data_IF_963268160071
#
_entry.id   IF_963268160071
#
_cell.length_a   1.000
_cell.length_b   1.000
_cell.length_c   1.000
_cell.angle_alpha   90.00
_cell.angle_beta   90.00
_cell.angle_gamma   90.00
#
_symmetry.space_group_name_H-M   'P 1'
#
loop_
_entity.id
_entity.type
_entity.pdbx_description
1 polymer ?
#
# COMPACT_ATOMS: atom_id res chain seq x y z
N UNK A 1 9.55 55.32 3.33
CA UNK A 1 8.72 54.54 3.96
C UNK A 1 8.16 53.07 3.19
N UNK A 2 8.92 52.30 3.53
CA UNK A 2 9.20 50.87 3.33
C UNK A 2 8.17 50.09 3.70
N UNK A 3 7.40 49.54 3.35
CA UNK A 3 6.50 48.30 3.71
C UNK A 3 6.88 47.24 4.30
N UNK A 4 6.62 46.93 5.88
CA UNK A 4 7.22 45.37 5.87
C UNK A 4 6.46 44.52 5.09
N UNK A 5 7.06 43.71 4.40
CA UNK A 5 7.15 42.32 4.03
C UNK A 5 5.99 41.63 4.56
N UNK A 6 4.99 40.73 4.21
CA UNK A 6 4.20 40.21 5.22
C UNK A 6 4.62 38.50 4.73
N UNK A 7 5.47 38.53 4.78
CA UNK A 7 5.95 36.94 4.75
C UNK A 7 6.64 36.22 5.98
N UNK A 8 6.01 35.75 6.78
CA UNK A 8 5.61 35.12 8.07
C UNK A 8 4.34 34.44 8.52
N UNK A 9 3.26 34.69 7.82
CA UNK A 9 2.05 34.17 8.64
C UNK A 9 1.89 33.05 8.08
N UNK A 10 2.41 32.36 6.92
CA UNK A 10 1.55 31.20 6.18
C UNK A 10 2.27 29.62 6.19
N UNK A 11 3.33 30.23 7.01
CA UNK A 11 4.22 28.87 7.12
C UNK A 11 4.37 27.68 8.06
N UNK A 12 3.62 27.86 9.03
CA UNK A 12 3.18 27.21 10.32
C UNK A 12 1.79 26.32 10.06
N UNK A 13 1.20 27.15 9.33
CA UNK A 13 -0.09 26.52 8.81
C UNK A 13 0.42 25.49 8.22
N UNK A 14 0.85 25.93 6.98
CA UNK A 14 1.10 25.21 5.88
C UNK A 14 2.06 23.55 6.69
N UNK A 15 3.13 24.13 7.74
CA UNK A 15 3.67 22.64 8.22
C UNK A 15 2.50 21.79 8.91
N UNK A 16 1.53 22.57 9.43
CA UNK A 16 0.87 21.86 10.30
C UNK A 16 -0.03 20.89 9.31
N UNK A 17 -0.54 21.42 8.47
CA UNK A 17 -1.32 20.80 7.11
C UNK A 17 -0.73 19.61 6.42
N UNK A 18 0.76 20.02 5.87
CA UNK A 18 1.75 18.97 5.90
C UNK A 18 1.46 17.60 6.70
N UNK A 19 1.96 17.79 7.73
CA UNK A 19 2.18 16.85 9.00
C UNK A 19 0.66 16.33 9.45
N UNK A 20 -0.48 16.52 9.09
CA UNK A 20 -1.86 16.20 8.98
C UNK A 20 -1.85 15.16 8.40
N UNK A 21 -1.76 15.90 6.89
CA UNK A 21 -1.82 14.92 5.66
C UNK A 21 -1.24 13.75 5.66
N UNK A 22 0.42 13.95 5.96
CA UNK A 22 1.52 12.56 6.34
C UNK A 22 0.66 11.35 7.26
N UNK A 23 0.30 12.45 8.33
CA UNK A 23 -0.34 11.18 9.12
C UNK A 23 -1.49 10.37 8.96
N UNK A 24 -2.66 10.88 8.14
CA UNK A 24 -3.40 10.53 7.67
C UNK A 24 -3.09 9.27 6.37
N UNK A 25 -2.52 9.71 5.95
CA UNK A 25 -1.64 8.87 4.83
C UNK A 25 -0.73 9.00 3.90
N UNK A 26 -0.93 9.41 3.02
CA UNK A 26 0.14 9.18 1.93
C UNK A 26 -0.44 10.44 1.12
N UNK A 27 0.56 11.27 0.89
CA UNK A 27 0.47 12.31 0.09
C UNK A 27 1.34 11.74 -1.34
N UNK A 28 0.15 12.12 -2.90
CA UNK A 28 0.41 12.10 -4.04
C UNK A 28 0.46 13.51 -4.75
N UNK A 29 1.75 13.50 -5.52
CA UNK A 29 1.79 14.61 -6.70
C UNK A 29 0.61 14.84 -7.31
N UNK A 30 0.20 13.80 -8.38
CA UNK A 30 -0.91 13.77 -8.81
C UNK A 30 -2.37 14.35 -8.04
N UNK A 31 -2.74 13.91 -6.88
CA UNK A 31 -3.40 14.10 -6.07
C UNK A 31 -3.78 15.99 -6.09
N UNK A 32 -2.64 16.68 -5.17
CA UNK A 32 -2.52 18.08 -4.90
C UNK A 32 -1.50 18.23 -5.03
N UNK A 33 -1.36 18.77 -6.36
CA UNK A 33 0.09 19.76 -6.72
C UNK A 33 0.93 21.15 -5.79
N UNK A 34 -0.63 21.89 -5.04
CA UNK A 34 -0.37 22.38 -4.12
C UNK A 34 0.71 21.80 -2.76
N UNK A 35 -0.08 20.82 -2.35
CA UNK A 35 0.22 20.36 -1.11
C UNK A 35 1.88 19.72 -1.13
N UNK A 36 1.67 19.04 -2.48
CA UNK A 36 2.95 18.44 -2.87
C UNK A 36 4.18 19.37 -3.20
N UNK A 37 3.81 20.97 -3.30
CA UNK A 37 5.22 21.75 -3.61
C UNK A 37 5.36 22.03 -2.27
N UNK A 38 4.09 22.02 -1.74
CA UNK A 38 4.65 22.68 -0.26
C UNK A 38 5.57 21.91 0.86
N UNK A 39 5.39 20.20 0.36
CA UNK A 39 6.16 19.58 0.86
C UNK A 39 7.13 19.33 0.59
N UNK A 40 7.88 19.82 -1.02
CA UNK A 40 9.14 19.77 -1.62
C UNK A 40 9.57 21.06 -0.86
N UNK A 41 9.15 21.80 -0.22
CA UNK A 41 10.03 23.30 0.38
C UNK A 41 10.02 23.38 1.76
N UNK A 42 9.47 22.58 2.46
CA UNK A 42 9.40 22.14 3.86
C UNK A 42 9.99 20.70 3.90
N UNK A 43 10.43 20.15 3.24
CA UNK A 43 10.68 19.04 3.55
C UNK A 43 11.61 18.49 4.89
N UNK A 44 12.38 19.69 4.97
CA UNK A 44 13.26 19.73 6.61
C UNK A 44 12.88 19.94 7.49
N UNK A 45 11.75 20.59 7.92
CA UNK A 45 11.13 21.07 8.65
C UNK A 45 9.90 19.84 9.22
N UNK A 46 9.33 19.49 8.11
CA UNK A 46 8.69 17.87 8.15
C UNK A 46 9.15 16.82 9.07
N UNK A 47 10.81 16.63 8.19
CA UNK A 47 11.68 15.61 8.94
C UNK A 47 12.06 15.96 10.08
N UNK A 48 12.03 16.93 11.21
CA UNK A 48 12.40 17.39 12.45
C UNK A 48 11.20 17.50 13.19
N UNK A 49 10.31 17.11 12.75
CA UNK A 49 9.13 17.29 12.88
C UNK A 49 8.63 15.98 13.79
N UNK A 50 8.55 15.37 12.45
CA UNK A 50 8.00 13.89 12.74
C UNK A 50 9.13 13.07 12.89
N UNK A 51 10.04 13.48 13.42
CA UNK A 51 10.96 12.57 14.00
C UNK A 51 11.04 12.84 15.47
N UNK A 52 10.60 13.76 15.89
CA UNK A 52 10.08 13.81 17.74
C UNK A 52 9.33 12.49 17.79
N UNK A 53 8.20 12.32 17.00
CA UNK A 53 7.47 11.03 16.61
C UNK A 53 8.26 9.65 16.84
N UNK A 54 9.33 9.28 16.50
CA UNK A 54 10.09 8.30 16.36
C UNK A 54 9.26 7.82 15.14
N UNK A 55 9.24 8.99 13.79
CA UNK A 55 8.42 8.96 12.69
C UNK A 55 9.94 9.30 11.92
N UNK A 56 9.66 8.59 10.09
CA UNK A 56 10.59 9.09 9.00
C UNK A 56 10.05 9.50 7.54
N UNK A 57 10.18 10.45 7.15
CA UNK A 57 9.66 11.32 5.96
C UNK A 57 9.95 10.05 5.04
N UNK A 58 10.01 9.43 3.96
CA UNK A 58 9.91 8.25 3.12
C UNK A 58 9.44 9.49 2.11
N UNK A 59 10.15 10.18 0.70
CA UNK A 59 9.66 10.88 0.04
C UNK A 59 10.37 10.46 -1.47
N UNK A 60 9.68 10.14 -2.71
CA UNK A 60 9.80 9.96 -3.27
C UNK A 60 9.35 10.79 -4.71
N UNK A 61 10.24 11.27 -5.55
CA UNK A 61 10.36 12.20 -6.34
C UNK A 61 9.83 11.72 -7.53
N UNK A 62 10.46 10.84 -8.27
CA UNK A 62 10.31 10.27 -9.02
C UNK A 62 8.77 9.33 -9.00
N UNK A 63 8.58 8.78 -8.79
CA UNK A 63 7.16 7.65 -8.14
C UNK A 63 5.97 8.77 -7.72
N UNK A 64 6.57 9.90 -7.11
CA UNK A 64 5.55 11.05 -7.02
C UNK A 64 4.61 10.39 -5.66
N UNK A 65 5.29 10.06 -4.65
CA UNK A 65 4.42 10.16 -3.53
C UNK A 65 5.26 10.34 -2.32
N UNK A 66 4.65 10.50 -1.12
CA UNK A 66 5.42 10.57 0.45
C UNK A 66 4.41 10.19 1.23
N UNK A 67 5.10 9.66 2.19
CA UNK A 67 4.54 8.88 3.62
C UNK A 67 5.39 8.98 4.79
N UNK A 68 5.11 8.75 5.62
CA UNK A 68 5.69 8.17 7.12
C UNK A 68 6.07 6.90 6.83
N UNK A 69 7.00 6.79 8.02
CA UNK A 69 7.53 5.25 8.34
C UNK A 69 8.14 5.23 9.58
N UNK A 70 7.93 4.20 10.77
CA UNK A 70 8.08 4.07 11.94
C UNK A 70 10.01 3.54 11.61
N UNK A 71 11.08 5.05 12.40
CA UNK A 71 12.15 4.70 12.22
C UNK A 71 12.76 3.37 12.80
N UNK A 72 13.12 3.04 12.20
CA UNK A 72 13.89 1.77 12.66
C UNK A 72 15.41 2.01 13.58
N UNK A 73 15.03 1.60 14.76
CA UNK A 73 16.18 1.72 15.67
C UNK A 73 16.53 1.19 16.23
N UNK A 74 17.90 1.02 16.60
CA UNK A 74 18.49 -0.54 17.10
C UNK A 74 17.80 -1.37 18.49
N UNK A 75 17.52 -2.32 18.47
CA UNK A 75 17.39 -2.36 20.42
C UNK A 75 18.17 -1.67 21.64
N UNK A 76 19.04 -1.46 21.40
CA UNK A 76 19.00 -0.87 22.45
C UNK A 76 19.33 0.65 22.64
N UNK A 77 18.75 1.21 21.31
CA UNK A 77 18.57 2.60 21.48
C UNK A 77 17.24 3.36 22.46
N UNK A 78 17.60 4.51 23.19
CA UNK A 78 16.25 4.74 24.50
C UNK A 78 14.86 5.38 23.28
N UNK A 79 15.10 5.41 21.97
CA UNK A 79 14.27 5.62 21.23
C UNK A 79 13.27 4.37 20.65
N UNK A 80 13.85 3.29 20.82
CA UNK A 80 12.79 2.11 20.65
C UNK A 80 12.09 1.99 21.84
N UNK A 81 11.49 2.33 22.82
CA UNK A 81 10.79 2.27 24.16
C UNK A 81 9.77 3.78 23.63
N UNK A 82 9.86 4.26 22.48
CA UNK A 82 8.64 5.22 22.49
C UNK A 82 7.42 4.39 21.77
N UNK A 83 6.16 4.74 22.12
CA UNK A 83 4.95 3.93 21.93
C UNK A 83 4.77 4.24 20.32
N UNK A 84 4.24 2.89 19.50
CA UNK A 84 3.99 3.28 18.18
C UNK A 84 3.09 4.06 17.93
N UNK A 85 2.96 4.93 17.03
CA UNK A 85 2.03 5.68 16.84
C UNK A 85 0.41 5.29 15.92
N UNK A 86 1.36 3.97 15.29
CA UNK A 86 -0.09 2.82 14.35
C UNK A 86 0.73 1.80 15.09
N UNK A 87 -0.33 0.60 15.42
CA UNK A 87 -0.01 -0.68 15.39
C UNK A 87 0.11 -1.45 14.58
N UNK A 88 1.20 -2.45 14.28
CA UNK A 88 1.46 -3.19 13.96
C UNK A 88 0.23 -4.52 13.69
N UNK A 89 -0.90 -4.56 12.53
CA UNK A 89 -1.83 -5.74 12.39
C UNK A 89 -0.99 -6.32 11.28
N UNK A 90 -1.10 -7.10 11.25
CA UNK A 90 -0.86 -8.44 10.39
C UNK A 90 -1.69 -8.34 9.03
N UNK A 91 -0.82 -8.72 7.87
CA UNK A 91 -2.19 -9.20 7.25
C UNK A 91 -2.59 -10.07 7.13
N UNK A 92 -3.93 -10.33 6.48
CA UNK A 92 -4.02 -11.79 5.92
C UNK A 92 -3.44 -12.51 4.72
N UNK A 93 -3.31 -13.39 5.04
CA UNK A 93 -2.60 -14.49 3.76
C UNK A 93 -3.07 -13.59 2.13
N UNK A 94 -4.65 -13.52 2.01
CA UNK A 94 -5.18 -13.66 0.85
C UNK A 94 -4.87 -12.04 0.61
N UNK A 95 -5.15 -11.45 1.43
CA UNK A 95 -4.39 -10.09 1.39
C UNK A 95 -3.03 -10.01 1.07
N UNK A 96 -2.47 -10.37 1.88
CA UNK A 96 -0.60 -10.29 1.27
C UNK A 96 -0.83 -10.73 -0.03
N UNK A 97 -1.15 -11.73 -0.81
CA UNK A 97 -1.53 -12.74 -1.74
C UNK A 97 -1.67 -11.78 -3.46
N UNK A 98 -2.59 -11.11 -2.85
CA UNK A 98 -3.61 -10.16 -3.61
C UNK A 98 -2.13 -9.07 -4.17
N UNK A 99 -1.96 -8.72 -2.86
CA UNK A 99 -0.43 -7.32 -2.81
C UNK A 99 0.62 -8.29 -3.08
N UNK A 100 1.30 -9.48 -3.41
CA UNK A 100 2.69 -9.67 -4.17
C UNK A 100 2.45 -9.55 -5.57
N UNK A 101 1.19 -10.25 -5.99
CA UNK A 101 0.56 -10.38 -7.19
C UNK A 101 0.64 -8.97 -8.01
N UNK A 102 -0.66 -8.06 -7.20
CA UNK A 102 -0.34 -6.68 -7.86
C UNK A 102 1.35 -5.91 -8.08
N UNK A 103 1.95 -6.37 -6.64
CA UNK A 103 3.42 -6.00 -7.24
C UNK A 103 4.27 -6.38 -8.38
N UNK A 104 4.12 -7.93 -8.53
CA UNK A 104 4.77 -9.12 -9.55
C UNK A 104 4.39 -7.76 -11.13
N UNK A 105 2.62 -7.60 -11.36
CA UNK A 105 2.49 -7.42 -12.39
C UNK A 105 2.64 -5.86 -12.51
N UNK A 106 2.77 -5.03 -11.56
CA UNK A 106 3.09 -3.70 -11.61
C UNK A 106 4.91 -3.79 -12.31
N UNK A 107 5.70 -4.67 -11.63
CA UNK A 107 6.74 -5.20 -12.13
C UNK A 107 7.18 -4.87 -13.97
N UNK A 108 6.03 -6.53 -14.06
CA UNK A 108 6.05 -6.19 -15.39
C UNK A 108 5.46 -5.48 -16.40
N UNK A 109 4.98 -4.30 -16.08
CA UNK A 109 4.29 -3.32 -16.45
C UNK A 109 5.15 -2.48 -16.63
N UNK A 110 6.29 -2.28 -15.77
CA UNK A 110 7.61 -0.99 -15.49
C UNK A 110 8.08 -1.93 -16.42
N UNK A 111 8.41 -2.94 -16.73
CA UNK A 111 9.13 -3.25 -18.05
C UNK A 111 9.45 -3.43 -19.15
N UNK A 112 8.09 -3.12 -19.20
CA UNK A 112 7.59 -3.33 -21.03
C UNK A 112 7.19 -2.03 -21.51
N UNK A 113 8.22 -0.38 -20.72
CA UNK A 113 7.96 0.58 -20.94
C UNK A 113 6.66 1.12 -21.10
N UNK A 114 5.76 1.22 -21.23
CA UNK A 114 4.36 1.87 -21.19
C UNK A 114 4.08 2.89 -20.33
N UNK A 115 2.70 2.92 -20.36
CA UNK A 115 1.73 3.63 -19.73
C UNK A 115 2.41 4.57 -18.78
N UNK A 116 2.28 5.59 -18.06
CA UNK A 116 2.50 6.13 -16.36
C UNK A 116 2.15 4.99 -15.29
N UNK A 117 0.65 4.41 -15.81
CA UNK A 117 0.12 4.18 -14.75
C UNK A 117 -0.26 2.21 -14.98
N UNK A 118 -0.32 1.66 -13.78
CA UNK A 118 -1.11 0.12 -14.81
C UNK A 118 -2.78 0.41 -14.14
N UNK A 119 -3.29 0.23 -14.49
CA UNK A 119 -4.94 0.29 -14.56
C UNK A 119 -5.30 -1.56 -14.89
N UNK A 120 -5.98 -1.64 -14.11
CA UNK A 120 -6.35 -3.29 -13.96
C UNK A 120 -8.45 -3.22 -13.68
N UNK A 121 -8.71 -4.24 -14.62
CA UNK A 121 -10.30 -4.29 -14.33
C UNK A 121 -10.45 -5.25 -13.06
N UNK A 122 -11.54 -5.52 -12.68
CA UNK A 122 -12.08 -6.39 -11.45
C UNK A 122 -11.64 -7.66 -11.79
N UNK A 123 -12.33 -8.42 -12.89
CA UNK A 123 -11.87 -9.21 -13.43
C UNK A 123 -10.97 -9.72 -13.48
N UNK A 124 -9.68 -8.86 -14.44
CA UNK A 124 -7.88 -9.52 -14.15
C UNK A 124 -7.44 -9.09 -13.05
N UNK A 125 -7.83 -8.87 -11.96
CA UNK A 125 -7.90 -9.00 -10.34
C UNK A 125 -7.83 -10.24 -9.62
N UNK A 126 -9.26 -10.53 -10.41
CA UNK A 126 -10.00 -12.28 -10.19
C UNK A 126 -9.23 -12.66 -10.28
N UNK A 127 -8.74 -12.62 -12.05
CA UNK A 127 -7.92 -13.70 -12.77
C UNK A 127 -6.79 -14.00 -12.00
N UNK A 128 -5.35 -12.72 -11.79
CA UNK A 128 -4.48 -13.08 -11.08
C UNK A 128 -4.46 -13.63 -9.54
N UNK A 129 -5.90 -13.90 -8.91
CA UNK A 129 -5.80 -14.70 -7.64
C UNK A 129 -6.39 -15.85 -8.14
N UNK A 130 -7.18 -16.53 -9.10
CA UNK A 130 -7.87 -17.62 -9.16
C UNK A 130 -6.86 -18.58 -9.23
N UNK A 131 -5.89 -18.78 -9.86
CA UNK A 131 -4.49 -19.49 -10.29
C UNK A 131 -4.12 -19.72 -8.90
N UNK A 132 -4.10 -18.84 -7.54
CA UNK A 132 -4.03 -19.48 -6.49
C UNK A 132 -4.73 -19.82 -5.14
N UNK A 133 -6.24 -20.07 -5.90
CA UNK A 133 -7.17 -20.11 -4.97
C UNK A 133 -7.25 -21.73 -5.50
N UNK A 134 -7.77 -22.67 -4.39
CA UNK A 134 -8.61 -24.10 -4.60
C UNK A 134 -9.74 -23.83 -5.56
N UNK A 135 -9.87 -25.02 -6.20
CA UNK A 135 -11.43 -25.01 -7.21
C UNK A 135 -12.60 -25.38 -6.17
N UNK A 136 -13.00 -24.11 -5.71
CA UNK A 136 -14.58 -24.10 -4.57
C UNK A 136 -15.54 -24.49 -5.20
N UNK A 137 -16.09 -25.20 -5.29
CA UNK A 137 -17.89 -25.77 -5.83
C UNK A 137 -18.74 -25.01 -6.09
N UNK A 138 -18.63 -23.25 -5.05
CA UNK A 138 -19.21 -22.25 -5.38
C UNK A 138 -18.44 -21.28 -5.86
N UNK A 139 -18.79 -20.35 -7.11
CA UNK A 139 -18.08 -19.57 -7.69
C UNK A 139 -18.71 -18.67 -6.85
N UNK A 140 -19.52 -18.06 -7.08
CA UNK A 140 -20.12 -16.83 -6.14
C UNK A 140 -19.53 -16.52 -4.49
N UNK A 141 -19.32 -17.20 -3.79
CA UNK A 141 -18.50 -16.97 -2.33
C UNK A 141 -16.98 -16.77 -2.85
N UNK A 142 -16.36 -17.57 -3.98
CA UNK A 142 -15.48 -16.90 -4.60
C UNK A 142 -15.20 -15.52 -4.29
N UNK A 143 -15.84 -15.36 -5.41
CA UNK A 143 -16.06 -13.90 -5.61
C UNK A 143 -16.10 -12.78 -5.35
N UNK A 144 -17.56 -13.13 -4.23
CA UNK A 144 -17.44 -12.01 -2.96
C UNK A 144 -16.33 -11.90 -2.20
N UNK A 145 -15.66 -13.55 -1.70
CA UNK A 145 -14.05 -12.91 -0.84
C UNK A 145 -13.18 -12.07 -1.51
N UNK A 146 -13.63 -12.17 -2.64
CA UNK A 146 -12.14 -11.51 -3.43
C UNK A 146 -12.20 -10.28 -3.48
N UNK A 147 -13.56 -9.46 -3.68
CA UNK A 147 -13.88 -8.36 -4.05
C UNK A 147 -14.13 -7.70 -2.54
N UNK A 148 -14.02 -8.32 -1.33
CA UNK A 148 -13.79 -8.21 -0.24
C UNK A 148 -12.37 -7.98 0.18
N UNK A 149 -11.26 -8.45 -0.34
CA UNK A 149 -10.06 -8.54 -0.65
C UNK A 149 -8.99 -7.00 -1.25
N UNK A 150 -10.32 -6.66 -2.73
CA UNK A 150 -10.04 -5.53 -3.52
C UNK A 150 -10.46 -4.66 -2.44
N UNK A 151 -11.09 -4.96 -2.00
CA UNK A 151 -11.12 -3.30 -0.87
C UNK A 151 -10.61 -2.88 -0.02
N UNK A 152 -10.58 -4.09 0.78
CA UNK A 152 -9.08 -4.13 1.87
C UNK A 152 -7.66 -3.61 1.47
N UNK A 153 -7.44 -3.93 -0.03
CA UNK A 153 -6.20 -3.37 -0.90
C UNK A 153 -6.93 -2.20 -1.17
N UNK A 154 -8.05 -1.35 -1.50
CA UNK A 154 -7.93 -0.12 -1.85
C UNK A 154 -8.04 1.04 -0.54
N UNK A 155 -9.10 0.37 0.52
CA UNK A 155 -8.95 1.03 2.02
C UNK A 155 -7.07 1.45 2.61
N UNK A 156 -6.30 0.19 1.96
CA UNK A 156 -4.74 0.29 2.60
C UNK A 156 -4.14 0.88 1.41
N UNK A 157 -4.80 1.82 0.29
CA UNK A 157 -3.85 2.74 -0.43
C UNK A 157 -3.25 2.36 -1.35
N UNK A 158 -3.46 0.75 -1.64
CA UNK A 158 -2.46 0.46 -2.71
C UNK A 158 -3.38 0.24 -3.88
N UNK A 159 -4.37 0.42 -4.22
CA UNK A 159 -5.46 0.75 -5.33
C UNK A 159 -6.13 1.54 -5.29
N UNK A 160 -6.23 2.14 -6.23
CA UNK A 160 -7.34 3.57 -6.51
C UNK A 160 -8.34 2.81 -7.27
N UNK A 161 -9.89 2.89 -6.81
CA UNK A 161 -10.72 3.13 -7.83
C UNK A 161 -10.81 4.11 -8.71
N UNK A 162 -10.58 3.71 -10.06
CA UNK A 162 -11.15 4.64 -10.60
C UNK A 162 -12.75 5.27 -11.55
N UNK A 163 -13.18 6.03 -11.18
CA UNK A 163 -14.31 6.58 -11.78
C UNK A 163 -14.71 6.03 -13.06
N UNK A 164 -15.27 5.06 -12.75
CA UNK A 164 -16.18 4.04 -14.29
C UNK A 164 -17.16 5.22 -14.53
N UNK A 165 -17.48 5.84 -15.72
CA UNK A 165 -18.79 6.47 -15.93
C UNK A 165 -20.20 6.34 -15.34
N UNK A 166 -20.90 7.39 -15.26
CA UNK A 166 -22.08 7.48 -13.59
C UNK A 166 -22.70 6.02 -13.89
N UNK A 167 -22.38 5.21 -12.68
CA UNK A 167 -23.19 3.80 -12.21
C UNK A 167 -22.54 2.81 -12.10
N UNK A 168 -21.27 2.35 -11.90
CA UNK A 168 -20.84 1.31 -11.46
C UNK A 168 -19.67 1.37 -10.38
N UNK A 169 -19.71 1.62 -9.04
CA UNK A 169 -18.99 1.94 -8.06
C UNK A 169 -18.63 0.30 -7.39
N UNK A 170 -18.99 -0.84 -8.09
CA UNK A 170 -18.21 -2.40 -7.64
C UNK A 170 -19.03 -3.26 -8.56
N UNK A 171 -19.66 -3.42 -9.27
CA UNK A 171 -20.03 -4.38 -10.20
C UNK A 171 -18.50 -5.00 -11.10
N UNK A 172 -19.52 -5.17 -11.82
CA UNK A 172 -18.25 -6.04 -13.42
C UNK A 172 -18.08 -4.88 -13.94
N UNK A 173 -16.91 -4.76 -13.95
CA UNK A 173 -16.38 -3.35 -15.05
C UNK A 173 -15.58 -2.46 -13.58
N UNK A 174 -15.51 -2.36 -12.70
CA UNK A 174 -15.01 -1.88 -11.89
C UNK A 174 -13.81 -1.82 -12.39
N UNK A 175 -12.78 -0.79 -12.03
CA UNK A 175 -11.24 -0.19 -12.84
C UNK A 175 -10.85 0.18 -11.71
N UNK A 176 -9.18 -0.45 -11.46
CA UNK A 176 -8.48 -0.01 -9.94
C UNK A 176 -7.44 0.56 -10.86
N UNK A 177 -6.38 1.64 -10.24
CA UNK A 177 -5.28 1.90 -10.44
C UNK A 177 -4.69 1.04 -9.65
N UNK A 178 -3.35 0.62 -10.03
CA UNK A 178 -2.53 -0.12 -8.63
C UNK A 178 -1.21 1.06 -8.68
N UNK A 179 -1.70 1.69 -7.66
CA UNK A 179 -0.51 2.86 -6.94
C UNK A 179 0.98 2.69 -6.88
N UNK A 180 1.68 3.56 -7.20
CA UNK A 180 3.33 2.70 -7.16
C UNK A 180 3.39 2.58 -5.62
N UNK A 181 3.35 3.74 -4.30
CA UNK A 181 3.52 3.14 -3.04
C UNK A 181 3.84 1.90 -2.98
N UNK A 182 3.06 0.90 -3.29
CA UNK A 182 3.05 -0.69 -3.69
C UNK A 182 4.63 -1.23 -3.67
N UNK A 183 5.87 -0.37 -3.99
CA UNK A 183 7.03 -0.30 -3.97
C UNK A 183 7.85 -0.81 -2.97
N UNK A 184 7.25 0.32 -2.32
CA UNK A 184 8.11 0.74 -1.25
C UNK A 184 8.03 -0.37 0.02
N UNK A 185 6.64 -0.64 0.40
CA UNK A 185 5.88 -1.58 1.12
C UNK A 185 6.03 -3.40 0.55
N UNK A 186 5.74 -3.77 -0.29
CA UNK A 186 6.34 -5.05 -1.02
C UNK A 186 7.66 -5.06 -2.18
N UNK A 187 8.60 -4.78 -1.06
CA UNK A 187 10.30 -4.86 -1.80
C UNK A 187 10.11 -5.83 -2.24
N UNK A 188 11.48 -6.15 -2.89
CA UNK A 188 12.23 -7.21 -3.04
C UNK A 188 12.58 -8.62 -2.18
N UNK A 189 12.97 -8.26 -0.87
CA UNK A 189 13.11 -8.94 0.38
C UNK A 189 11.91 -9.81 0.51
N UNK A 190 10.72 -8.54 0.88
CA UNK A 190 9.24 -9.29 1.55
C UNK A 190 8.73 -10.24 -0.11
N UNK A 191 9.31 -9.89 -1.09
CA UNK A 191 8.42 -11.05 -2.37
C UNK A 191 9.25 -12.38 -1.66
N UNK A 192 10.56 -12.31 -1.70
CA UNK A 192 11.04 -14.22 -1.72
C UNK A 192 10.94 -14.28 -0.21
N UNK A 193 10.77 -13.43 0.65
CA UNK A 193 9.84 -14.00 1.71
C UNK A 193 8.59 -14.94 1.85
N UNK A 194 7.96 -13.84 1.06
CA UNK A 194 6.84 -14.55 0.44
C UNK A 194 6.73 -15.81 -0.41
N UNK A 195 7.26 -16.14 -1.30
CA UNK A 195 7.53 -16.83 -2.54
C UNK A 195 7.73 -17.88 -1.24
N UNK A 196 8.75 -18.16 -0.28
CA UNK A 196 9.08 -19.20 0.39
C UNK A 196 8.21 -19.43 1.26
N UNK A 197 7.03 -18.34 1.67
CA UNK A 197 5.95 -19.05 2.46
C UNK A 197 4.76 -19.55 1.68
N UNK A 198 4.76 -19.15 0.14
CA UNK A 198 3.91 -20.32 -0.84
C UNK A 198 4.28 -21.27 -1.11
N UNK A 199 5.64 -21.46 -1.28
CA UNK A 199 5.82 -23.12 -1.47
C UNK A 199 5.46 -23.76 -0.84
N UNK A 200 5.95 -23.06 0.77
CA UNK A 200 5.63 -24.09 2.24
C UNK A 200 3.80 -24.13 2.58
N UNK A 201 2.80 -23.48 1.36
CA UNK A 201 1.76 -23.14 2.01
C UNK A 201 1.45 -24.37 0.45
N UNK A 202 1.52 -23.99 -0.07
CA UNK A 202 1.17 -25.30 -1.69
C UNK A 202 1.66 -26.84 -1.15
N UNK A 203 3.05 -27.06 -0.70
CA UNK A 203 3.99 -27.89 -0.26
C UNK A 203 2.55 -28.86 0.77
N UNK A 204 1.89 -28.22 1.72
CA UNK A 204 0.39 -28.31 3.18
C UNK A 204 -0.59 -29.09 1.90
N UNK A 205 -0.88 -28.31 0.97
CA UNK A 205 -1.69 -28.53 0.17
C UNK A 205 -2.05 -29.82 -0.61
N UNK A 206 -0.51 -30.10 -0.90
CA UNK A 206 -0.62 -30.99 -1.49
C UNK A 206 0.00 -32.52 -1.25
N UNK A 207 0.37 -32.42 0.20
CA UNK A 207 0.29 -33.36 1.22
C UNK A 207 -0.86 -34.22 0.87
N UNK A 208 -0.93 -35.56 1.04
CA UNK A 208 -2.30 -36.06 1.02
C UNK A 208 -2.47 -36.03 2.89
N UNK A 209 -3.49 -35.88 3.28
CA UNK A 209 -4.22 -36.22 4.72
C UNK A 209 -3.60 -37.49 4.94
N UNK A 210 -3.01 -37.63 5.39
CA UNK A 210 -2.71 -38.78 7.08
C UNK A 210 -4.38 -39.01 7.47
N UNK A 211 -4.95 -40.06 6.76
CA UNK A 211 -6.17 -40.61 7.59
C UNK A 211 -5.55 -41.69 8.57
N UNK A 212 -5.87 -41.05 10.04
CA UNK A 212 -5.73 -41.37 10.88
C UNK A 212 -6.53 -42.84 11.42
N UNK A 213 -5.96 -43.56 10.79
CA UNK A 213 -6.93 -45.00 10.67
C UNK A 213 -6.88 -45.32 12.65
N UNK A 214 -8.44 -45.05 12.86
CA UNK A 214 -8.62 -45.47 14.00
C UNK A 214 -8.51 -46.92 14.30
N UNK A 215 -7.34 -47.08 14.96
CA UNK A 215 -7.34 -48.66 15.43
C UNK A 215 -7.89 -48.46 16.55
N UNK A 216 -9.13 -49.86 16.64
CA UNK A 216 -9.70 -50.31 17.83
C UNK A 216 -9.24 -50.96 19.14
#
# INVERSE_FOLDING_TARGET
MAEPERENGDAPRDLSALVIFLLKGVIYRESDAGLWNGLLNLQGRVRDYVAVLGLELVLDEAEGYAFLRSRVVADDDPAAMLPRLVARRPLSFPVSLLLALLRKKLAEFDASGGDTRLVLTRDEIVELIRVFLPESSNEAKLIDRIDTRINKVVELGFLRRLKAGAGNQGGPGAVFEVRRILKAFVDAQWLAEFDARLAAYRARLGAPSEEVADED
#
